data_IF_803967474135
#
_entry.id   IF_803967474135
#
_cell.length_a   1.000
_cell.length_b   1.000
_cell.length_c   1.000
_cell.angle_alpha   90.00
_cell.angle_beta   90.00
_cell.angle_gamma   90.00
#
_symmetry.space_group_name_H-M   'P 1'
#
loop_
_entity.id
_entity.type
_entity.pdbx_description
1 polymer ?
#
# COMPACT_ATOMS: atom_id res chain seq x y z
N UNK A 1 1.25 51.30 37.18
CA UNK A 1 1.04 50.91 36.12
C UNK A 1 1.71 49.52 35.54
N UNK A 2 0.93 49.14 34.87
CA UNK A 2 0.87 47.34 34.46
C UNK A 2 2.20 46.61 33.74
N UNK A 3 1.84 45.39 34.43
CA UNK A 3 2.05 44.25 33.52
C UNK A 3 1.41 42.73 33.74
N UNK A 4 0.44 42.09 33.37
CA UNK A 4 -0.22 41.11 33.89
C UNK A 4 0.61 39.92 33.13
N UNK A 5 0.39 38.88 34.11
CA UNK A 5 1.40 37.59 33.91
C UNK A 5 0.66 37.32 33.04
N UNK A 6 0.88 36.93 31.93
CA UNK A 6 0.02 35.82 30.53
C UNK A 6 0.31 34.54 30.54
N UNK A 7 -0.17 34.11 31.21
CA UNK A 7 -0.28 32.16 31.35
C UNK A 7 -2.28 32.09 30.57
N UNK A 8 -2.01 31.01 29.79
CA UNK A 8 -2.81 30.19 29.05
C UNK A 8 -2.97 30.64 27.23
N UNK A 9 -2.55 30.01 26.76
CA UNK A 9 -3.19 29.14 25.74
C UNK A 9 -2.30 28.31 24.85
N UNK A 10 -2.60 27.20 24.56
CA UNK A 10 -1.84 26.34 23.59
C UNK A 10 -2.26 26.76 22.31
N UNK A 11 -1.43 27.02 21.67
CA UNK A 11 -1.60 27.90 20.16
C UNK A 11 -2.32 26.31 19.10
N UNK A 12 -3.99 26.55 18.89
CA UNK A 12 -5.10 25.69 18.87
C UNK A 12 -4.24 26.01 16.60
N UNK A 13 -3.36 24.49 16.68
CA UNK A 13 -3.06 24.68 15.56
C UNK A 13 -4.33 24.12 14.74
N UNK A 14 -4.61 25.05 13.63
CA UNK A 14 -5.73 24.95 12.67
C UNK A 14 -5.83 23.30 11.71
N UNK A 15 -6.86 23.10 12.09
CA UNK A 15 -6.38 21.94 10.70
C UNK A 15 -6.53 22.35 9.50
N UNK A 16 -5.00 22.56 9.16
CA UNK A 16 -4.93 22.18 7.82
C UNK A 16 -5.58 21.18 6.77
N UNK A 17 -7.06 21.44 6.13
CA UNK A 17 -7.88 20.33 5.72
C UNK A 17 -7.44 19.91 3.92
N UNK A 18 -5.88 20.40 3.57
CA UNK A 18 -5.52 19.63 2.78
C UNK A 18 -5.81 17.93 2.30
N UNK A 19 -6.03 18.02 3.67
CA UNK A 19 -6.73 16.00 3.26
C UNK A 19 -7.96 15.80 2.38
N UNK A 20 -8.82 17.12 2.71
CA UNK A 20 -9.99 17.04 1.55
C UNK A 20 -9.35 16.71 0.25
N UNK A 21 -8.60 17.16 -0.31
CA UNK A 21 -8.07 17.72 -1.58
C UNK A 21 -7.77 16.10 -2.58
N UNK A 22 -6.86 15.66 -0.91
CA UNK A 22 -6.23 14.18 -1.06
C UNK A 22 -6.75 13.20 -1.07
N UNK A 23 -8.29 13.07 -0.51
CA UNK A 23 -9.12 12.41 -0.34
C UNK A 23 -9.61 11.33 -1.57
N UNK A 24 -9.93 12.28 -2.66
CA UNK A 24 -10.27 11.54 -3.94
C UNK A 24 -9.55 11.10 -4.69
N UNK A 25 -8.29 11.57 -4.33
CA UNK A 25 -7.27 10.21 -4.63
C UNK A 25 -7.04 9.42 -4.26
N UNK A 26 -6.67 9.25 -3.08
CA UNK A 26 -6.37 8.39 -1.65
C UNK A 26 -7.60 6.87 -2.36
N UNK A 27 -9.47 7.42 -2.26
CA UNK A 27 -9.91 6.15 -2.49
C UNK A 27 -10.20 6.14 -3.78
N UNK A 28 -9.68 6.88 -4.93
CA UNK A 28 -9.62 6.60 -6.44
C UNK A 28 -8.48 5.51 -6.26
N UNK A 29 -7.16 5.45 -5.86
CA UNK A 29 -6.55 4.74 -5.68
C UNK A 29 -6.59 2.96 -5.28
N UNK A 30 -7.23 3.68 -4.13
CA UNK A 30 -7.79 2.39 -2.82
C UNK A 30 -9.07 1.56 -4.01
N UNK A 31 -9.92 2.47 -4.97
CA UNK A 31 -10.67 1.38 -5.31
C UNK A 31 -10.19 0.74 -6.78
N UNK A 32 -9.17 1.42 -7.28
CA UNK A 32 -8.53 0.85 -8.25
C UNK A 32 -7.72 -0.52 -8.07
N UNK A 33 -6.75 0.02 -6.60
CA UNK A 33 -6.36 -1.82 -6.40
C UNK A 33 -7.08 -2.55 -6.04
N UNK A 34 -8.48 -2.47 -5.20
CA UNK A 34 -9.67 -3.32 -5.24
C UNK A 34 -9.95 -3.63 -6.16
N UNK A 35 -10.34 -3.47 -7.31
CA UNK A 35 -11.02 -3.27 -8.42
C UNK A 35 -9.67 -4.67 -9.55
N UNK A 36 -8.83 -3.94 -9.43
CA UNK A 36 -7.15 -5.11 -10.07
C UNK A 36 -7.26 -6.63 -8.94
N UNK A 37 -7.47 -6.23 -8.02
CA UNK A 37 -7.45 -7.63 -7.49
C UNK A 37 -8.70 -8.49 -6.69
N UNK A 38 -9.66 -7.96 -6.98
CA UNK A 38 -11.23 -8.50 -7.33
C UNK A 38 -10.82 -9.51 -8.42
N UNK A 39 -10.72 -8.53 -9.50
CA UNK A 39 -10.67 -8.58 -11.51
C UNK A 39 -9.88 -10.19 -11.45
N UNK A 40 -8.70 -9.81 -10.87
CA UNK A 40 -7.34 -10.99 -11.44
C UNK A 40 -7.74 -12.31 -10.31
N UNK A 41 -8.06 -12.07 -8.95
CA UNK A 41 -8.59 -13.32 -8.13
C UNK A 41 -9.46 -14.08 -9.23
N UNK A 42 -10.52 -13.60 -9.55
CA UNK A 42 -11.61 -14.29 -10.52
C UNK A 42 -11.03 -14.91 -11.42
N UNK A 43 -10.03 -13.93 -12.48
CA UNK A 43 -9.88 -14.27 -13.62
C UNK A 43 -9.51 -16.12 -13.34
N UNK A 44 -8.31 -15.46 -12.24
CA UNK A 44 -7.54 -16.71 -11.71
C UNK A 44 -8.46 -18.17 -11.61
N UNK A 45 -9.32 -17.80 -10.77
CA UNK A 45 -10.40 -18.67 -10.28
C UNK A 45 -11.22 -19.41 -11.39
N UNK A 46 -11.68 -18.91 -12.29
CA UNK A 46 -12.53 -19.37 -13.62
C UNK A 46 -11.24 -20.25 -14.55
N UNK A 47 -10.44 -19.70 -14.73
CA UNK A 47 -8.93 -20.59 -15.11
C UNK A 47 -8.56 -21.41 -14.83
N UNK A 48 -8.38 -21.95 -13.37
CA UNK A 48 -8.16 -22.93 -12.67
C UNK A 48 -9.48 -23.97 -12.75
N UNK A 49 -10.94 -23.17 -12.72
CA UNK A 49 -11.98 -24.33 -13.24
C UNK A 49 -12.23 -25.04 -14.02
N UNK A 50 -11.85 -23.65 -14.93
CA UNK A 50 -12.14 -24.50 -16.74
C UNK A 50 -11.42 -24.95 -17.63
N UNK A 51 -10.17 -24.19 -17.58
CA UNK A 51 -8.65 -24.79 -17.98
C UNK A 51 -8.35 -26.20 -17.11
N UNK A 52 -7.94 -25.78 -16.42
CA UNK A 52 -7.36 -26.85 -15.28
C UNK A 52 -8.27 -27.77 -15.10
N UNK A 53 -9.81 -27.69 -15.25
CA UNK A 53 -10.05 -28.97 -14.67
C UNK A 53 -10.63 -29.53 -13.34
N UNK A 54 -10.32 -28.63 -12.54
CA UNK A 54 -9.67 -28.59 -11.17
C UNK A 54 -11.13 -28.09 -10.33
N UNK A 55 -11.68 -29.44 -9.56
CA UNK A 55 -13.27 -29.50 -8.64
C UNK A 55 -12.65 -28.27 -7.66
N UNK A 56 -13.68 -27.19 -7.63
CA UNK A 56 -14.07 -25.82 -7.43
C UNK A 56 -12.95 -25.99 -5.58
N UNK A 57 -13.59 -27.11 -4.82
CA UNK A 57 -12.83 -27.00 -3.86
C UNK A 57 -11.42 -26.89 -3.81
N UNK A 58 -10.72 -27.47 -4.55
CA UNK A 58 -9.14 -27.63 -4.98
C UNK A 58 -8.71 -26.45 -5.47
N UNK A 59 -9.43 -25.41 -6.02
CA UNK A 59 -9.63 -24.41 -7.29
C UNK A 59 -9.60 -23.20 -5.72
N UNK A 60 -10.80 -23.09 -4.61
CA UNK A 60 -10.80 -22.40 -3.93
C UNK A 60 -9.42 -22.73 -3.01
N UNK A 61 -8.61 -23.67 -2.98
CA UNK A 61 -7.59 -23.59 -1.88
C UNK A 61 -6.36 -23.13 -2.20
N UNK A 62 -6.20 -23.40 -3.43
CA UNK A 62 -5.27 -23.00 -4.20
C UNK A 62 -5.23 -21.01 -4.20
N UNK A 63 -6.28 -20.55 -4.47
CA UNK A 63 -6.43 -19.08 -3.96
C UNK A 63 -6.61 -18.61 -2.82
N UNK A 64 -7.00 -19.36 -1.65
CA UNK A 64 -7.12 -18.90 -0.43
C UNK A 64 -5.05 -19.06 0.14
N UNK A 65 -4.62 -20.43 -0.74
CA UNK A 65 -2.80 -20.45 -0.28
C UNK A 65 -2.50 -18.78 -0.99
N UNK A 66 -2.84 -18.44 -2.14
CA UNK A 66 -2.23 -17.49 -3.08
C UNK A 66 -2.43 -16.37 -2.36
N UNK A 67 -3.81 -15.89 -1.94
CA UNK A 67 -3.57 -14.64 -0.67
C UNK A 67 -3.12 -14.96 0.24
N UNK A 68 -3.04 -15.88 0.83
CA UNK A 68 -1.83 -16.05 1.98
C UNK A 68 -0.79 -15.68 1.57
N UNK A 69 0.28 -16.17 0.62
CA UNK A 69 1.10 -15.47 0.07
C UNK A 69 1.49 -14.42 -0.50
N UNK A 70 0.10 -13.69 -0.92
CA UNK A 70 0.02 -12.19 -1.05
C UNK A 70 0.26 -11.13 -0.15
N UNK A 71 -0.87 -11.43 1.08
CA UNK A 71 -0.44 -11.07 2.64
C UNK A 71 0.85 -11.14 2.71
N UNK A 72 1.23 -12.09 3.16
CA UNK A 72 3.06 -12.89 3.57
C UNK A 72 3.93 -11.83 2.63
N UNK A 73 3.65 -11.72 1.54
CA UNK A 73 4.35 -10.92 0.42
C UNK A 73 3.72 -9.57 0.77
N UNK A 74 3.32 -8.42 0.77
CA UNK A 74 2.69 -7.24 1.31
C UNK A 74 3.48 -7.18 2.87
N UNK A 75 3.56 -8.32 4.09
CA UNK A 75 4.10 -8.10 5.11
C UNK A 75 5.70 -7.69 4.66
N UNK A 76 6.24 -8.81 4.03
CA UNK A 76 7.50 -8.72 3.56
C UNK A 76 8.23 -7.65 2.31
N UNK A 77 6.87 -6.87 1.95
CA UNK A 77 7.09 -5.52 1.00
C UNK A 77 7.21 -4.32 1.81
N UNK A 78 6.22 -4.66 3.18
CA UNK A 78 6.01 -3.39 4.19
C UNK A 78 7.49 -3.59 4.94
N UNK A 79 8.43 -4.94 5.41
CA UNK A 79 9.43 -5.12 6.23
C UNK A 79 10.55 -4.53 5.20
N UNK A 80 10.73 -4.84 4.05
CA UNK A 80 11.61 -4.49 2.93
C UNK A 80 11.48 -2.71 3.08
N UNK A 81 10.62 -2.63 2.57
CA UNK A 81 10.09 -1.11 2.79
C UNK A 81 10.85 -0.35 4.14
N UNK A 82 10.18 -0.83 4.95
CA UNK A 82 10.41 0.00 6.18
C UNK A 82 12.32 0.12 6.47
N UNK A 83 13.22 -1.64 5.53
CA UNK A 83 14.44 -1.34 5.97
C UNK A 83 14.72 -0.42 4.43
N UNK A 84 14.49 -0.43 3.38
CA UNK A 84 15.07 0.40 2.59
C UNK A 84 14.57 2.02 2.21
N UNK A 85 13.54 2.31 3.02
CA UNK A 85 13.02 3.38 2.86
C UNK A 85 13.80 4.16 4.09
N UNK A 86 14.84 3.99 4.76
CA UNK A 86 16.12 4.85 5.03
C UNK A 86 17.07 5.38 3.97
N UNK A 87 16.50 6.15 2.91
CA UNK A 87 17.01 7.29 2.11
C UNK A 87 18.50 6.56 1.21
N UNK A 88 19.24 5.71 1.67
CA UNK A 88 20.49 5.84 0.95
C UNK A 88 20.53 4.49 0.00
N UNK A 89 19.77 3.17 -0.04
CA UNK A 89 20.27 1.97 -1.42
C UNK A 89 20.02 2.77 -2.77
N UNK A 90 18.47 2.64 -2.61
CA UNK A 90 18.13 3.20 -4.30
C UNK A 90 18.83 4.58 -4.65
N UNK A 91 19.15 5.21 -4.00
CA UNK A 91 19.84 6.25 -4.40
C UNK A 91 21.57 5.73 -4.55
N UNK A 92 22.07 5.03 -3.96
CA UNK A 92 22.90 4.16 -4.32
C UNK A 92 23.43 3.26 -5.75
N UNK A 93 22.07 2.27 -5.41
CA UNK A 93 21.72 1.47 -7.03
C UNK A 93 21.59 2.35 -7.75
N UNK A 94 20.71 3.46 -8.40
CA UNK A 94 20.45 4.41 -9.21
C UNK A 94 21.65 5.11 -9.62
N UNK A 95 22.38 5.58 -8.70
CA UNK A 95 24.02 6.37 -8.81
C UNK A 95 24.97 5.15 -9.51
N UNK A 96 25.07 4.22 -9.01
CA UNK A 96 26.05 2.98 -9.72
C UNK A 96 25.32 2.58 -10.97
N UNK A 97 24.11 2.50 -11.40
CA UNK A 97 23.42 2.38 -12.75
C UNK A 97 23.43 2.84 -13.54
N UNK A 98 23.69 4.64 -13.05
CA UNK A 98 23.63 5.72 -14.28
C UNK A 98 25.61 6.35 -14.53
N UNK A 99 26.36 5.04 -13.93
CA UNK A 99 27.67 5.58 -13.89
C UNK A 99 28.27 4.62 -14.67
N UNK A 100 27.87 3.24 -14.82
CA UNK A 100 28.14 2.18 -15.57
C UNK A 100 27.31 1.97 -16.72
N UNK A 101 26.58 3.24 -17.37
CA UNK A 101 26.33 3.31 -18.57
C UNK A 101 26.86 4.46 -19.40
#
# INVERSE_FOLDING_TARGET
>A
MEKPEKINAPTKKEPNYRGVKAMPFVIGNETFEKLGTIGTSSNLLVYLTTVFNMKSITATNVINVFNGTCNFGTLLGAFLSDTYLGRYKTLGIASISSFLI
#
